data_IF_512844700645
#
_entry.id   IF_512844700645
#
_cell.length_a   1.000
_cell.length_b   1.000
_cell.length_c   1.000
_cell.angle_alpha   90.00
_cell.angle_beta   90.00
_cell.angle_gamma   90.00
#
_symmetry.space_group_name_H-M   'P 1'
#
loop_
_entity.id
_entity.type
_entity.pdbx_description
1 polymer ?
#
# COMPACT_ATOMS: atom_id res chain seq x y z
N UNK A 1 -12.89 -7.09 -2.45
CA UNK A 1 -11.76 -8.49 -2.63
C UNK A 1 -11.36 -8.92 -0.87
N UNK A 2 -11.75 -9.78 -0.58
CA UNK A 2 -11.03 -9.94 0.66
C UNK A 2 -9.75 -11.14 0.60
N UNK A 3 -8.63 -10.75 1.49
CA UNK A 3 -7.65 -11.64 0.99
C UNK A 3 -8.32 -13.37 1.71
N UNK A 4 -8.25 -14.20 1.17
CA UNK A 4 -8.76 -15.32 1.26
C UNK A 4 -7.19 -16.49 1.72
N UNK A 5 -7.33 -17.26 2.37
CA UNK A 5 -6.20 -18.34 2.85
C UNK A 5 -5.45 -18.72 1.39
N UNK A 6 -6.40 -19.21 0.23
CA UNK A 6 -5.04 -19.99 -0.87
C UNK A 6 -4.72 -18.60 -1.20
N UNK A 7 -4.42 -17.64 -0.70
CA UNK A 7 -3.79 -16.67 -1.49
C UNK A 7 -2.24 -16.47 -0.45
N UNK A 8 -2.05 -17.13 0.29
CA UNK A 8 -0.78 -16.94 1.18
C UNK A 8 0.36 -17.21 0.23
N UNK A 9 1.38 -16.61 0.92
CA UNK A 9 2.54 -16.95 0.08
C UNK A 9 2.98 -16.89 -1.11
N UNK A 10 1.55 -15.97 -1.68
CA UNK A 10 2.19 -15.35 -3.37
C UNK A 10 2.06 -13.90 -3.71
N UNK A 11 2.78 -13.12 -4.28
CA UNK A 11 2.57 -11.65 -4.33
C UNK A 11 1.36 -11.54 -5.68
N UNK A 12 0.96 -10.38 -4.95
CA UNK A 12 -0.16 -9.98 -5.71
C UNK A 12 -0.07 -8.50 -6.03
N UNK A 13 -0.06 -7.99 -7.25
CA UNK A 13 -0.24 -6.57 -8.01
C UNK A 13 -1.53 -5.85 -7.38
N UNK A 14 -1.35 -4.92 -6.64
CA UNK A 14 -3.07 -4.14 -6.70
C UNK A 14 -2.75 -2.91 -6.86
N UNK A 15 -3.56 -2.45 -7.54
CA UNK A 15 -3.52 -1.40 -8.28
C UNK A 15 -3.77 -0.38 -7.36
N UNK A 16 -3.38 1.04 -7.11
CA UNK A 16 -3.58 1.68 -6.32
C UNK A 16 -4.05 3.20 -6.75
N UNK A 17 -4.37 3.11 -8.44
CA UNK A 17 -4.66 4.54 -9.15
C UNK A 17 -4.14 4.83 -9.90
N UNK A 18 -2.53 4.47 -10.23
CA UNK A 18 -1.71 4.91 -11.15
C UNK A 18 -0.80 3.58 -11.33
N UNK A 19 -0.55 2.84 -10.07
CA UNK A 19 0.55 1.72 -10.59
C UNK A 19 -0.13 0.21 -9.97
N UNK A 20 0.81 -0.65 -10.56
CA UNK A 20 0.24 -1.85 -9.60
C UNK A 20 1.52 -2.02 -8.40
N UNK A 21 1.32 -2.30 -7.11
CA UNK A 21 2.19 -2.20 -6.18
C UNK A 21 2.44 -3.25 -5.91
N UNK A 22 3.28 -4.38 -6.25
CA UNK A 22 3.26 -5.63 -5.27
C UNK A 22 3.60 -5.94 -3.92
N UNK A 23 2.41 -6.69 -3.80
CA UNK A 23 2.01 -7.01 -1.70
C UNK A 23 2.34 -8.39 -1.92
N UNK A 24 3.19 -8.96 -0.92
CA UNK A 24 3.27 -10.49 -0.76
C UNK A 24 2.26 -10.49 0.29
N UNK A 25 1.42 -11.50 0.30
CA UNK A 25 0.51 -11.61 1.40
C UNK A 25 0.97 -13.00 2.16
N UNK A 26 0.64 -12.46 3.84
CA UNK A 26 1.25 -13.17 4.98
C UNK A 26 -0.30 -13.57 5.69
N UNK A 27 -0.25 -14.65 6.21
CA UNK A 27 -1.43 -15.37 6.77
C UNK A 27 -2.33 -14.58 7.92
N UNK A 28 -1.43 -13.63 8.32
CA UNK A 28 -2.08 -12.38 9.42
C UNK A 28 -3.15 -11.39 8.26
N UNK A 29 -2.80 -11.31 7.12
CA UNK A 29 -3.44 -10.41 6.18
C UNK A 29 -5.17 -11.08 5.67
N UNK A 30 -5.13 -12.35 6.46
CA UNK A 30 -6.21 -13.26 5.72
C UNK A 30 -7.64 -12.48 6.28
N UNK A 31 -8.82 -12.31 5.89
CA UNK A 31 -9.84 -11.63 6.06
C UNK A 31 -9.82 -10.38 5.81
N UNK A 32 -8.72 -9.08 5.78
CA UNK A 32 -8.73 -8.16 5.35
C UNK A 32 -8.81 -7.85 4.08
N UNK A 33 -9.01 -6.60 3.62
CA UNK A 33 -8.80 -6.20 1.99
C UNK A 33 -7.85 -5.92 1.60
N UNK A 34 -7.76 -5.97 0.37
CA UNK A 34 -6.36 -6.01 -0.10
C UNK A 34 -6.00 -4.54 -0.53
N UNK A 35 -6.87 -3.70 -0.56
CA UNK A 35 -6.94 -2.26 -0.57
C UNK A 35 -6.62 -2.03 0.20
N UNK A 36 -6.39 -2.10 1.46
CA UNK A 36 -6.04 -1.60 2.65
C UNK A 36 -4.23 -1.38 2.82
N UNK A 37 -4.06 -2.48 2.35
CA UNK A 37 -2.39 -2.45 1.95
C UNK A 37 -2.00 -1.48 1.02
N UNK A 38 -2.80 -1.12 0.15
CA UNK A 38 -2.47 -0.23 -1.31
C UNK A 38 -2.61 1.18 -1.26
N UNK A 39 -1.92 2.04 -0.42
CA UNK A 39 -2.69 3.67 -0.22
C UNK A 39 -2.54 4.40 -1.65
N UNK A 40 -3.86 4.41 -1.63
CA UNK A 40 -4.08 5.52 -3.11
C UNK A 40 -4.17 7.04 -3.33
N UNK A 41 -3.53 7.21 -2.14
CA UNK A 41 -3.20 8.96 -1.65
C UNK A 41 -1.87 9.15 -1.03
N UNK A 42 -0.92 9.63 -1.83
CA UNK A 42 0.79 10.68 -1.30
C UNK A 42 0.65 11.72 -0.59
N UNK A 43 0.29 11.69 0.62
CA UNK A 43 0.37 13.12 1.86
C UNK A 43 1.53 12.67 1.79
N UNK A 44 2.13 14.49 1.06
CA UNK A 44 3.43 14.58 1.39
C UNK A 44 3.98 15.58 2.41
N UNK A 45 2.22 16.19 3.82
CA UNK A 45 2.12 16.74 4.63
C UNK A 45 2.09 18.18 4.31
N UNK A 46 1.30 18.83 5.02
CA UNK A 46 1.31 20.56 5.02
C UNK A 46 2.55 20.94 4.91
N UNK A 47 3.28 21.88 3.55
CA UNK A 47 4.03 22.41 3.29
C UNK A 47 4.43 23.27 4.42
N UNK A 48 4.49 23.22 5.87
CA UNK A 48 5.11 24.21 6.68
C UNK A 48 6.46 24.88 6.06
N UNK A 49 6.01 25.67 5.56
CA UNK A 49 7.56 26.53 5.10
C UNK A 49 8.10 27.48 6.27
N UNK A 50 8.89 26.09 7.05
CA UNK A 50 9.94 26.37 7.74
C UNK A 50 11.00 25.57 7.58
N UNK A 51 12.48 26.55 6.61
CA UNK A 51 13.81 25.59 6.66
C UNK A 51 13.81 24.30 6.85
N UNK A 52 14.45 24.18 5.60
CA UNK A 52 16.09 23.66 5.59
C UNK A 52 16.76 23.76 4.33
N UNK A 53 17.57 24.79 4.01
CA UNK A 53 18.21 24.17 2.90
C UNK A 53 19.22 22.77 2.51
N UNK A 54 19.23 22.46 1.43
CA UNK A 54 20.51 21.63 1.03
C UNK A 54 20.95 22.05 -0.32
N UNK A 55 22.05 22.89 -0.58
CA UNK A 55 22.93 22.85 -1.37
C UNK A 55 23.40 21.64 -1.42
#
# INVERSE_FOLDING_TARGET
STIFPQMVGHTIAVHDGRRHVPIYVTENMVGHRLGEFAPTRHFRGHVSEKSTGAK
#
